data_IF_248010682336
#
_entry.id   IF_248010682336
#
_cell.length_a   1.000
_cell.length_b   1.000
_cell.length_c   1.000
_cell.angle_alpha   90.00
_cell.angle_beta   90.00
_cell.angle_gamma   90.00
#
_symmetry.space_group_name_H-M   'P 1'
#
loop_
_entity.id
_entity.type
_entity.pdbx_description
1 polymer ?
#
# COMPACT_ATOMS: atom_id res chain seq x y z
N UNK A 1 9.11 10.24 -18.49
CA UNK A 1 9.30 9.44 -17.53
C UNK A 1 8.45 8.57 -17.25
N UNK A 2 9.25 7.39 -16.34
CA UNK A 2 8.82 6.13 -15.91
C UNK A 2 7.70 6.56 -14.70
N UNK A 3 6.94 5.72 -14.07
CA UNK A 3 5.89 6.12 -13.04
C UNK A 3 6.50 6.25 -11.78
N UNK A 4 7.75 5.72 -11.76
CA UNK A 4 8.03 5.74 -10.16
C UNK A 4 9.13 7.07 -10.30
N UNK A 5 9.82 7.66 -11.18
CA UNK A 5 10.26 9.23 -11.59
C UNK A 5 9.36 10.47 -11.19
N UNK A 6 8.25 10.05 -11.75
CA UNK A 6 7.22 10.83 -11.66
C UNK A 6 6.88 10.95 -10.06
N UNK A 7 6.39 9.85 -9.33
CA UNK A 7 6.38 9.56 -7.99
C UNK A 7 7.51 10.16 -7.33
N UNK A 8 8.71 10.07 -7.31
CA UNK A 8 9.59 10.57 -6.62
C UNK A 8 9.79 12.09 -6.82
N UNK A 9 9.81 12.66 -8.16
CA UNK A 9 9.49 13.88 -8.31
C UNK A 9 8.29 14.92 -7.81
N UNK A 10 7.23 14.23 -7.02
CA UNK A 10 6.44 14.60 -6.04
C UNK A 10 6.82 14.65 -4.84
N UNK A 11 7.40 13.09 -4.32
CA UNK A 11 7.74 13.15 -3.48
C UNK A 11 9.14 14.07 -3.07
N UNK A 12 9.59 14.73 -3.82
CA UNK A 12 10.80 16.08 -3.59
C UNK A 12 10.42 17.16 -3.62
N UNK A 13 8.91 17.44 -4.16
CA UNK A 13 8.49 18.90 -4.07
C UNK A 13 7.85 19.00 -2.27
N UNK A 14 7.59 17.92 -1.38
CA UNK A 14 6.83 18.23 -0.21
C UNK A 14 7.66 17.11 0.54
N UNK A 15 8.87 16.75 1.02
CA UNK A 15 9.71 16.18 2.20
C UNK A 15 9.39 15.12 3.04
N UNK A 16 8.46 14.07 3.23
CA UNK A 16 8.08 14.07 4.00
C UNK A 16 9.13 12.86 4.75
N UNK A 17 8.80 12.60 6.08
CA UNK A 17 9.61 11.71 6.95
C UNK A 17 9.50 10.29 6.88
N UNK A 18 10.10 9.40 6.47
CA UNK A 18 9.50 7.84 6.98
C UNK A 18 10.62 7.07 7.64
N UNK A 19 9.58 5.96 8.00
CA UNK A 19 10.36 5.35 9.33
C UNK A 19 10.61 4.14 8.55
N UNK A 20 12.15 3.07 8.87
CA UNK A 20 12.04 2.05 8.09
C UNK A 20 12.82 1.28 9.72
N UNK A 21 12.00 0.45 10.28
CA UNK A 21 12.15 -0.33 11.56
C UNK A 21 13.07 -1.49 11.51
N UNK A 22 13.32 -1.51 9.84
CA UNK A 22 14.23 -2.99 9.91
C UNK A 22 15.34 -3.08 9.65
N UNK A 23 16.43 -2.06 10.24
CA UNK A 23 17.26 -2.32 9.83
C UNK A 23 18.87 -2.55 10.46
N UNK A 24 18.39 -3.65 10.83
CA UNK A 24 18.82 -5.38 10.42
C UNK A 24 18.94 -5.66 9.05
N UNK A 25 18.51 -5.42 8.35
CA UNK A 25 18.51 -5.99 6.77
C UNK A 25 18.98 -5.13 5.95
N UNK A 26 19.86 -6.03 5.28
CA UNK A 26 21.01 -5.26 4.65
C UNK A 26 20.32 -4.69 3.14
N UNK A 27 19.29 -5.35 2.50
CA UNK A 27 18.42 -4.37 1.82
C UNK A 27 17.86 -3.18 2.26
N UNK A 28 16.96 -2.96 3.20
CA UNK A 28 16.72 -1.66 4.09
C UNK A 28 18.01 -0.93 4.26
N UNK A 29 19.51 -0.88 4.04
CA UNK A 29 20.30 -0.12 4.39
C UNK A 29 21.03 0.38 3.09
N UNK A 30 20.53 -0.32 1.92
CA UNK A 30 21.01 -0.08 0.81
C UNK A 30 20.33 0.73 0.61
N UNK A 31 18.44 0.46 0.42
CA UNK A 31 17.91 1.21 -0.20
C UNK A 31 17.61 2.94 0.65
N UNK A 32 17.97 2.77 2.05
CA UNK A 32 17.97 4.01 2.50
C UNK A 32 19.32 5.38 2.37
N UNK A 33 20.41 4.31 1.70
CA UNK A 33 21.52 4.77 1.10
C UNK A 33 21.04 5.49 -0.17
N UNK A 34 20.38 4.51 -0.74
CA UNK A 34 20.06 5.61 -2.49
C UNK A 34 18.50 6.82 -2.03
N UNK A 35 17.63 6.43 -0.98
CA UNK A 35 16.67 7.33 -1.01
C UNK A 35 17.78 8.62 -0.55
N UNK A 36 18.69 8.68 0.50
CA UNK A 36 19.68 9.43 1.01
C UNK A 36 20.27 10.43 -0.50
N UNK A 37 21.22 9.51 -1.21
CA UNK A 37 21.61 10.01 -2.55
C UNK A 37 20.29 10.55 -3.57
N UNK A 38 19.17 10.03 -3.92
CA UNK A 38 18.19 10.85 -4.78
C UNK A 38 17.24 12.06 -3.60
N UNK A 39 17.63 12.11 -2.45
CA UNK A 39 17.01 12.70 -2.02
C UNK A 39 15.56 13.62 -2.03
N UNK A 40 14.42 12.37 -2.25
CA UNK A 40 13.04 11.97 -2.00
C UNK A 40 12.54 12.36 -1.17
N UNK A 41 12.88 11.77 0.50
CA UNK A 41 12.50 11.58 1.70
C UNK A 41 13.57 11.73 3.00
N UNK A 42 13.37 11.87 3.74
CA UNK A 42 14.07 12.15 4.63
C UNK A 42 13.80 10.88 5.56
N UNK A 43 14.46 10.13 6.05
CA UNK A 43 14.42 8.72 6.90
C UNK A 43 14.81 8.71 8.34
N UNK A 44 14.49 7.62 8.94
CA UNK A 44 14.74 7.38 10.27
C UNK A 44 14.96 5.65 10.57
N UNK A 45 15.92 5.12 11.07
CA UNK A 45 16.14 3.98 10.83
C UNK A 45 16.34 3.41 12.45
N UNK A 46 15.26 2.93 12.74
CA UNK A 46 14.74 2.27 13.60
C UNK A 46 16.27 0.90 14.11
N UNK A 47 16.90 0.96 14.85
CA UNK A 47 17.50 -0.24 15.97
C UNK A 47 19.12 0.54 16.28
N UNK A 48 19.62 -0.54 17.27
CA UNK A 48 20.86 -0.26 17.94
C UNK A 48 21.73 1.13 17.07
N UNK A 49 22.09 2.04 17.27
CA UNK A 49 22.87 3.19 16.40
C UNK A 49 24.25 2.14 16.28
N UNK A 50 24.76 1.71 17.18
CA UNK A 50 26.48 0.95 17.29
C UNK A 50 26.73 -0.16 16.32
N UNK A 51 25.42 -0.82 16.10
CA UNK A 51 24.94 -2.03 15.19
C UNK A 51 24.90 -1.66 13.79
N UNK A 52 23.92 -0.89 13.55
CA UNK A 52 23.12 -0.17 12.23
C UNK A 52 24.77 0.32 11.84
N UNK A 53 25.86 1.42 12.28
CA UNK A 53 26.34 1.87 12.02
C UNK A 53 27.21 0.91 11.01
N UNK A 54 27.96 0.11 12.28
CA UNK A 54 28.81 -1.27 12.03
C UNK A 54 28.31 -2.52 10.78
N UNK A 55 27.41 -2.39 10.19
CA UNK A 55 26.72 -2.80 9.62
C UNK A 55 26.74 -2.19 8.21
N UNK A 56 26.32 -1.02 7.92
CA UNK A 56 26.51 -0.27 6.94
C UNK A 56 28.16 -0.27 6.69
N UNK A 57 29.39 0.29 7.56
CA UNK A 57 30.36 -0.45 7.27
C UNK A 57 30.84 -1.50 6.35
N UNK A 58 30.41 -1.95 7.53
CA UNK A 58 30.74 -3.93 6.96
C UNK A 58 30.13 -4.23 4.94
N UNK A 59 28.67 -3.25 4.66
CA UNK A 59 28.76 -3.31 3.51
C UNK A 59 28.86 -2.59 2.84
N UNK A 60 30.18 -1.37 2.88
CA UNK A 60 30.03 -0.45 2.22
C UNK A 60 29.57 0.98 2.08
N UNK A 61 28.44 1.14 2.94
CA UNK A 61 27.55 2.00 2.57
C UNK A 61 27.61 2.88 3.56
N UNK A 62 27.12 4.52 2.75
CA UNK A 62 27.13 5.45 3.42
C UNK A 62 26.00 6.03 4.05
N UNK A 63 25.30 6.06 5.08
CA UNK A 63 24.37 6.07 6.13
C UNK A 63 24.69 7.50 6.87
N UNK A 64 25.36 8.33 6.65
CA UNK A 64 25.81 9.69 7.08
C UNK A 64 24.44 10.89 6.83
N UNK A 65 23.96 11.26 7.99
CA UNK A 65 22.90 12.41 7.97
C UNK A 65 21.59 11.77 8.13
N UNK A 66 21.80 9.98 7.93
CA UNK A 66 20.28 9.61 8.34
C UNK A 66 20.28 9.14 9.84
N UNK A 67 18.95 9.59 10.26
CA UNK A 67 18.85 9.37 11.90
C UNK A 67 18.48 7.98 11.97
N UNK A 68 19.15 7.49 13.35
CA UNK A 68 19.17 6.13 13.65
C UNK A 68 18.62 6.54 15.21
N UNK A 69 17.33 5.70 15.38
CA UNK A 69 16.48 5.67 16.86
C UNK A 69 16.95 4.40 17.38
N UNK A 70 16.93 4.38 18.38
CA UNK A 70 17.05 2.84 19.18
C UNK A 70 15.67 2.97 20.56
N UNK A 71 14.57 2.38 20.00
CA UNK A 71 13.79 2.37 20.85
C UNK A 71 13.74 2.41 22.39
N UNK A 72 14.98 1.69 22.31
CA UNK A 72 15.35 1.00 24.04
C UNK A 72 15.61 2.44 24.53
N UNK A 73 16.35 2.93 24.45
CA UNK A 73 17.27 4.49 24.63
C UNK A 73 16.64 5.85 24.52
N UNK A 74 15.70 5.81 23.36
CA UNK A 74 14.73 6.51 23.09
C UNK A 74 14.12 7.72 24.09
N UNK A 75 14.65 9.17 23.78
CA UNK A 75 13.65 9.99 24.87
C UNK A 75 12.25 9.99 24.29
N UNK A 76 11.93 10.05 23.39
CA UNK A 76 10.58 9.64 23.31
C UNK A 76 9.72 8.44 23.84
N UNK A 77 10.20 7.53 24.57
CA UNK A 77 9.89 5.94 24.94
C UNK A 77 8.61 6.09 25.94
N UNK A 78 9.04 6.83 26.88
CA UNK A 78 8.24 7.47 28.62
C UNK A 78 6.75 7.74 27.47
N UNK A 79 6.41 8.58 26.77
CA UNK A 79 5.58 9.38 26.08
C UNK A 79 4.60 8.16 25.05
N UNK A 80 5.59 7.28 24.40
CA UNK A 80 5.19 6.28 23.90
C UNK A 80 4.76 5.56 24.86
N UNK A 81 5.21 5.13 25.88
CA UNK A 81 4.09 4.06 26.65
C UNK A 81 3.47 4.67 27.16
N UNK A 82 2.88 5.92 27.93
CA UNK A 82 1.95 6.25 28.33
C UNK A 82 0.57 6.27 27.40
N UNK A 83 1.39 7.09 26.30
CA UNK A 83 0.09 7.22 24.96
C UNK A 83 -0.45 5.85 24.79
N UNK A 84 0.29 4.34 24.64
CA UNK A 84 -0.38 3.18 23.98
C UNK A 84 -0.90 2.67 25.23
N UNK A 85 -0.60 2.60 26.28
CA UNK A 85 -1.47 2.32 27.49
C UNK A 85 -2.41 2.56 27.67
N UNK A 86 -2.76 4.43 27.37
CA UNK A 86 -4.05 4.71 27.02
C UNK A 86 -4.87 4.10 25.68
N UNK A 87 -4.17 4.56 24.38
CA UNK A 87 -4.90 4.01 23.53
C UNK A 87 -5.44 2.17 23.77
N UNK A 88 -4.90 1.56 24.45
CA UNK A 88 -4.98 0.08 24.48
C UNK A 88 -5.51 0.20 26.05
N UNK A 89 -6.24 0.82 26.99
CA UNK A 89 -6.41 0.84 28.22
C UNK A 89 -7.81 -0.17 28.31
N UNK A 90 -8.70 -0.03 27.06
CA UNK A 90 -9.85 -0.94 27.06
C UNK A 90 -9.62 -2.63 26.48
N UNK A 91 -8.50 -2.97 26.16
CA UNK A 91 -7.72 -4.15 25.98
C UNK A 91 -6.75 -4.24 27.12
N UNK A 92 -6.84 -4.00 28.48
CA UNK A 92 -6.47 -4.28 29.44
C UNK A 92 -4.90 -4.11 29.62
N UNK A 93 -4.22 -3.42 28.35
CA UNK A 93 -2.49 -3.66 28.35
C UNK A 93 -2.16 -2.59 29.05
N UNK A 94 -1.11 -2.81 30.10
CA UNK A 94 -0.50 -2.24 30.88
C UNK A 94 0.42 -1.26 30.77
N UNK A 95 1.05 -0.42 31.30
CA UNK A 95 2.37 0.31 30.96
C UNK A 95 3.63 -0.21 31.00
N UNK A 96 3.50 -1.45 31.66
CA UNK A 96 4.73 -2.42 31.45
C UNK A 96 4.70 -3.50 30.50
N UNK A 97 3.30 -3.61 29.93
CA UNK A 97 3.14 -4.19 28.41
C UNK A 97 3.91 -3.65 27.58
N UNK A 98 2.96 -2.16 27.26
CA UNK A 98 3.60 -1.08 26.72
C UNK A 98 4.87 -0.94 26.42
N UNK A 99 5.54 -0.67 27.60
CA UNK A 99 7.22 -0.56 27.36
C UNK A 99 7.84 -1.88 26.81
N UNK A 100 7.27 -2.73 27.17
CA UNK A 100 7.76 -4.60 26.63
C UNK A 100 7.71 -4.15 25.19
N UNK A 101 6.02 -4.32 24.64
CA UNK A 101 5.82 -4.05 23.05
C UNK A 101 6.91 -3.30 22.17
N UNK A 102 7.41 -1.65 23.07
CA UNK A 102 7.76 -0.65 22.25
C UNK A 102 9.45 -0.85 22.29
N UNK A 103 9.86 -2.17 23.47
CA UNK A 103 11.34 -2.09 23.34
C UNK A 103 11.68 -3.38 22.65
N UNK A 104 10.57 -4.41 22.40
CA UNK A 104 11.26 -5.67 21.75
C UNK A 104 10.44 -5.45 20.58
N UNK A 105 9.51 -4.74 19.82
CA UNK A 105 9.20 -4.37 18.24
C UNK A 105 9.38 -2.90 18.29
N UNK A 106 10.52 -3.16 17.18
CA UNK A 106 10.87 -2.11 16.53
C UNK A 106 9.44 -1.43 15.17
N UNK A 107 9.08 -2.28 14.94
CA UNK A 107 7.51 -2.11 14.41
C UNK A 107 6.43 -1.29 15.06
N UNK A 108 6.15 -1.53 16.67
CA UNK A 108 5.41 -0.84 17.41
C UNK A 108 5.66 0.17 17.51
N UNK A 109 6.98 0.39 18.28
CA UNK A 109 7.73 2.07 17.76
C UNK A 109 7.40 2.76 16.79
N UNK A 110 7.55 2.15 15.89
CA UNK A 110 7.91 3.00 14.33
C UNK A 110 6.14 3.77 14.23
N UNK A 111 5.03 3.04 14.31
CA UNK A 111 3.68 2.88 13.93
C UNK A 111 3.30 4.45 15.60
N UNK A 112 4.07 3.96 16.47
CA UNK A 112 3.77 5.54 17.64
C UNK A 112 4.89 6.37 17.18
N UNK A 113 5.49 6.77 16.24
CA UNK A 113 6.23 7.84 15.76
C UNK A 113 5.10 8.20 14.37
N UNK A 114 4.59 7.53 14.42
CA UNK A 114 3.71 8.15 13.12
C UNK A 114 2.23 8.01 13.66
N UNK A 115 2.15 7.51 14.61
CA UNK A 115 1.05 8.17 15.38
C UNK A 115 1.14 9.70 16.32
N UNK A 116 2.44 9.86 16.56
CA UNK A 116 2.76 11.11 17.35
C UNK A 116 3.44 12.55 16.20
N UNK A 117 3.59 12.06 15.59
CA UNK A 117 3.46 13.14 14.47
C UNK A 117 5.24 13.04 14.21
N UNK A 118 6.08 12.17 14.64
CA UNK A 118 7.50 12.40 14.65
C UNK A 118 8.33 11.46 13.26
N UNK A 119 7.32 10.88 12.44
CA UNK A 119 7.56 10.47 11.22
C UNK A 119 5.90 10.45 10.87
N UNK A 120 6.39 10.71 9.04
CA UNK A 120 4.89 11.20 8.60
C UNK A 120 4.42 9.68 7.96
N UNK A 121 5.29 8.65 7.84
CA UNK A 121 4.53 6.91 7.86
C UNK A 121 5.98 6.21 7.30
N UNK A 122 5.52 4.96 7.30
CA UNK A 122 6.10 3.56 7.79
C UNK A 122 6.02 2.93 6.71
N UNK A 123 7.70 2.21 6.52
CA UNK A 123 7.28 0.90 5.07
C UNK A 123 8.10 0.06 6.17
N UNK A 124 7.65 -0.83 6.44
CA UNK A 124 8.01 -2.52 6.95
C UNK A 124 7.73 -3.61 5.91
N UNK A 125 8.01 -4.70 6.56
CA UNK A 125 8.01 -5.98 5.88
C UNK A 125 9.25 -6.96 5.23
N UNK A 126 9.94 -6.35 5.02
CA UNK A 126 11.09 -6.87 4.31
C UNK A 126 11.59 -8.16 5.18
N UNK A 127 11.91 -8.09 6.66
CA UNK A 127 11.61 -9.36 7.52
C UNK A 127 10.66 -9.60 7.91
N UNK A 128 9.73 -8.86 8.16
CA UNK A 128 8.54 -9.47 9.53
C UNK A 128 7.00 -9.89 8.19
N UNK A 129 6.69 -10.14 9.32
CA UNK A 129 5.27 -11.09 8.17
C UNK A 129 4.34 -9.40 8.23
N UNK A 130 3.57 -9.96 7.01
CA UNK A 130 2.06 -8.63 7.27
C UNK A 130 1.73 -8.31 8.05
N UNK A 131 0.81 -9.50 9.09
CA UNK A 131 0.81 -9.17 10.39
C UNK A 131 1.26 -8.84 11.53
N UNK A 132 3.03 -8.37 11.39
CA UNK A 132 3.42 -7.90 12.31
C UNK A 132 3.63 -6.52 12.03
N UNK A 133 3.42 -5.89 10.61
CA UNK A 133 3.21 -4.81 10.27
C UNK A 133 2.05 -4.36 9.60
N UNK A 134 0.49 -4.75 9.78
CA UNK A 134 -0.22 -4.49 10.08
C UNK A 134 -1.02 -4.42 11.14
N UNK A 135 -0.81 -5.60 12.06
CA UNK A 135 -1.53 -5.27 13.59
C UNK A 135 -0.95 -4.32 14.39
N UNK A 136 0.30 -3.87 14.79
CA UNK A 136 0.41 -2.39 15.34
C UNK A 136 -0.45 -1.37 14.58
N UNK A 137 -0.61 -1.35 13.38
CA UNK A 137 -0.73 -0.09 12.34
C UNK A 137 -2.28 -0.04 12.84
N UNK A 138 -3.08 -0.96 12.80
CA UNK A 138 -4.57 -1.04 12.98
C UNK A 138 -5.26 -0.96 14.35
N UNK A 139 -4.16 -1.45 15.54
CA UNK A 139 -4.36 -1.27 16.74
C UNK A 139 -3.80 0.34 17.32
N UNK A 140 -3.37 0.82 17.06
CA UNK A 140 -2.85 2.20 17.17
C UNK A 140 -3.09 3.30 16.36
N UNK A 141 -3.54 3.13 15.10
CA UNK A 141 -3.69 4.43 14.47
C UNK A 141 -5.01 4.01 13.57
N UNK A 142 -5.37 2.77 13.89
CA UNK A 142 -7.14 2.19 13.40
C UNK A 142 -7.42 2.95 11.88
N UNK A 143 -8.78 2.62 11.49
CA UNK A 143 -8.82 3.42 10.13
C UNK A 143 -9.23 4.57 9.61
N UNK A 144 -8.63 5.23 8.47
CA UNK A 144 -9.49 6.76 7.90
C UNK A 144 -11.16 6.54 8.50
N UNK A 145 -11.52 7.42 9.05
CA UNK A 145 -12.74 7.80 9.21
C UNK A 145 -13.61 7.48 7.49
N UNK A 146 -14.86 7.11 7.88
CA UNK A 146 -15.40 6.78 6.62
C UNK A 146 -15.01 5.25 6.37
N UNK A 147 -13.93 5.39 6.49
CA UNK A 147 -13.13 4.06 5.78
C UNK A 147 -13.61 2.57 6.69
N UNK A 148 -14.19 1.40 5.68
CA UNK A 148 -14.96 0.51 6.39
C UNK A 148 -14.00 -0.79 6.70
N UNK A 149 -12.90 -0.96 6.16
CA UNK A 149 -11.96 -2.22 6.13
C UNK A 149 -10.37 -0.95 5.45
N UNK A 150 -9.51 -2.02 5.60
CA UNK A 150 -8.50 -1.88 5.07
C UNK A 150 -7.97 -2.97 4.05
N UNK A 151 -7.06 -2.26 2.80
CA UNK A 151 -7.28 -2.99 1.97
C UNK A 151 -6.24 -3.46 1.17
N UNK A 152 -5.24 -4.01 0.32
CA UNK A 152 -3.90 -3.75 -0.08
C UNK A 152 -3.67 -3.69 -2.07
N UNK A 153 -3.24 -2.49 -2.64
CA UNK A 153 -3.07 -2.73 -4.00
C UNK A 153 -1.65 -2.78 -4.80
N UNK A 154 -1.52 -2.92 -5.90
CA UNK A 154 -0.43 -2.83 -6.33
C UNK A 154 -0.39 -1.99 -7.53
N UNK A 155 0.72 -0.72 -7.57
CA UNK A 155 0.49 0.01 -9.08
C UNK A 155 1.48 -1.14 -9.80
N UNK A 156 0.83 -1.26 -10.75
CA UNK A 156 1.45 -2.55 -12.17
C UNK A 156 1.79 -1.50 -13.13
N UNK A 157 3.15 -1.27 -13.57
CA UNK A 157 3.68 -0.70 -14.89
C UNK A 157 4.12 -2.01 -15.53
N UNK A 158 3.46 -1.94 -16.77
CA UNK A 158 3.60 -3.36 -17.80
C UNK A 158 4.07 -2.35 -19.06
N UNK A 159 5.71 -3.15 -19.49
CA UNK A 159 6.03 -2.32 -20.41
C UNK A 159 5.95 -2.85 -21.78
N UNK A 160 5.71 -1.77 -22.84
CA UNK A 160 5.18 -1.66 -24.06
C UNK A 160 3.46 -2.23 -24.25
N UNK A 161 2.80 -1.61 -23.37
CA UNK A 161 1.40 -1.89 -23.08
C UNK A 161 0.52 -0.58 -23.28
N UNK A 162 -0.28 -0.58 -24.17
CA UNK A 162 -1.43 0.74 -24.61
C UNK A 162 -2.29 0.44 -23.22
N UNK A 163 -2.58 -0.53 -22.81
CA UNK A 163 -3.68 -0.68 -22.17
C UNK A 163 -3.34 0.63 -20.73
N UNK A 164 -5.11 0.28 -19.80
CA UNK A 164 -4.86 1.34 -19.01
C UNK A 164 -4.11 2.54 -19.39
N UNK A 165 -3.60 3.31 -18.16
CA UNK A 165 -2.82 4.82 -18.53
C UNK A 165 -1.38 4.49 -18.65
N UNK A 166 -1.33 3.94 -20.27
CA UNK A 166 -0.22 3.69 -20.86
C UNK A 166 0.70 2.37 -19.87
N UNK A 167 0.23 1.33 -19.71
CA UNK A 167 0.72 0.69 -19.00
C UNK A 167 0.19 0.80 -17.13
N UNK A 168 0.15 1.91 -17.07
CA UNK A 168 -0.16 1.87 -15.45
C UNK A 168 -1.32 1.21 -15.11
N UNK A 169 -1.48 0.40 -14.45
CA UNK A 169 -2.61 0.22 -13.45
C UNK A 169 -2.80 0.21 -12.11
N UNK A 170 -3.58 0.14 -11.29
CA UNK A 170 -4.16 -0.28 -9.72
C UNK A 170 -4.71 -1.64 -9.75
N UNK A 171 -4.34 -2.53 -9.19
CA UNK A 171 -4.85 -3.77 -8.91
C UNK A 171 -5.05 -4.07 -7.71
N UNK A 172 -6.15 -4.47 -7.34
CA UNK A 172 -6.53 -4.51 -5.91
C UNK A 172 -7.94 -5.54 -5.77
N UNK A 173 -8.44 -5.85 -4.65
CA UNK A 173 -7.14 -6.27 -3.49
C UNK A 173 -6.13 -7.75 -3.95
N UNK A 174 -5.01 -7.63 -3.35
CA UNK A 174 -4.04 -8.35 -3.92
C UNK A 174 -3.31 -8.84 -2.65
N UNK A 175 -3.10 -8.51 -1.98
CA UNK A 175 -2.77 -8.70 -0.93
C UNK A 175 -3.26 -8.89 0.92
N UNK A 176 -4.26 -8.17 1.18
CA UNK A 176 -5.20 -8.84 2.35
C UNK A 176 -6.35 -8.96 2.62
N UNK A 177 -7.16 -9.27 1.97
CA UNK A 177 -8.49 -9.66 2.36
C UNK A 177 -8.99 -10.65 1.26
N UNK A 178 -8.59 -12.65 1.84
CA UNK A 178 -8.95 -13.17 0.84
C UNK A 178 -10.19 -13.23 0.49
N UNK A 179 -11.76 -13.21 0.88
CA UNK A 179 -12.80 -12.88 0.58
C UNK A 179 -13.72 -12.09 0.47
N UNK A 180 -13.65 -10.67 0.27
CA UNK A 180 -14.61 -9.82 0.60
C UNK A 180 -16.18 -9.91 0.25
N UNK A 181 -16.89 -9.57 1.44
CA UNK A 181 -18.55 -9.78 1.15
C UNK A 181 -18.08 -8.61 -0.33
N UNK A 182 -19.92 -8.09 -0.36
CA UNK A 182 -20.30 -7.28 -1.74
C UNK A 182 -19.66 -5.79 -1.26
N UNK A 183 -20.30 -5.52 0.14
CA UNK A 183 -20.16 -3.90 0.84
C UNK A 183 -18.60 -3.60 0.58
N UNK A 184 -17.79 -5.02 1.30
CA UNK A 184 -16.05 -5.05 1.45
C UNK A 184 -15.62 -4.52 -0.17
N UNK A 185 -16.03 -5.22 -0.86
CA UNK A 185 -15.40 -4.99 -2.09
C UNK A 185 -15.83 -3.81 -2.92
N UNK A 186 -17.27 -3.17 -2.77
CA UNK A 186 -17.35 -2.08 -3.46
C UNK A 186 -16.11 -0.65 -2.30
N UNK A 187 -16.48 -0.80 -0.83
CA UNK A 187 -15.32 0.17 -0.64
C UNK A 187 -13.84 -0.20 -1.15
N UNK A 188 -13.60 -1.29 -1.31
CA UNK A 188 -11.92 -1.70 -2.31
C UNK A 188 -11.78 -1.10 -3.18
N UNK A 189 -12.91 -0.76 -3.88
CA UNK A 189 -13.18 -0.29 -5.55
C UNK A 189 -13.00 1.09 -5.23
N UNK A 190 -13.84 1.91 -3.94
CA UNK A 190 -13.53 3.35 -3.78
C UNK A 190 -12.01 3.50 -3.61
N UNK A 191 -11.70 2.96 -2.34
CA UNK A 191 -10.55 3.50 -2.10
C UNK A 191 -9.42 3.46 -3.23
N UNK A 192 -9.56 2.67 -3.99
CA UNK A 192 -8.49 2.04 -4.67
C UNK A 192 -8.76 2.92 -6.21
N UNK A 193 -9.96 3.57 -6.61
CA UNK A 193 -10.11 4.50 -7.40
C UNK A 193 -9.25 6.07 -6.92
N UNK A 194 -9.70 6.08 -5.65
CA UNK A 194 -8.41 7.92 -5.09
C UNK A 194 -7.54 7.25 -4.91
N UNK A 195 -6.66 6.38 -4.98
CA UNK A 195 -5.60 5.68 -5.11
C UNK A 195 -4.69 6.02 -6.19
N UNK A 196 -5.61 5.34 -7.01
CA UNK A 196 -5.46 5.37 -8.71
C UNK A 196 -5.15 7.17 -9.17
N UNK A 197 -6.04 8.16 -8.55
CA UNK A 197 -6.37 8.95 -9.04
C UNK A 197 -4.83 10.25 -8.17
N UNK A 198 -4.87 9.92 -7.16
CA UNK A 198 -4.11 10.81 -6.48
C UNK A 198 -2.38 10.23 -6.79
N UNK A 199 -2.18 8.91 -6.86
CA UNK A 199 -0.94 8.51 -7.36
C UNK A 199 -0.39 8.44 -8.80
N UNK A 200 -1.05 8.20 -9.39
CA UNK A 200 -1.11 8.34 -11.06
C UNK A 200 -1.53 9.76 -11.67
N UNK A 201 -2.57 10.79 -11.04
CA UNK A 201 -3.00 11.29 -11.55
C UNK A 201 -3.61 11.71 -12.71
N UNK A 202 -5.03 10.76 -12.59
CA UNK A 202 -5.36 10.91 -13.78
C UNK A 202 -6.77 9.99 -13.35
N UNK A 203 -7.89 10.15 -14.18
CA UNK A 203 -9.31 9.63 -13.99
C UNK A 203 -9.30 7.95 -13.73
N UNK A 204 -9.63 7.58 -12.53
CA UNK A 204 -9.67 6.00 -12.68
C UNK A 204 -10.72 6.01 -13.07
N UNK A 205 -10.76 4.33 -14.03
CA UNK A 205 -11.81 3.96 -14.86
C UNK A 205 -11.85 2.56 -13.86
N UNK A 206 -12.91 2.00 -13.27
CA UNK A 206 -12.98 1.19 -12.23
C UNK A 206 -13.54 -0.38 -12.65
N UNK A 207 -12.89 -1.52 -13.24
CA UNK A 207 -13.41 -2.45 -13.24
C UNK A 207 -13.53 -3.14 -12.66
N UNK A 208 -14.89 -3.76 -12.25
CA UNK A 208 -15.08 -4.77 -11.02
C UNK A 208 -15.33 -6.37 -11.85
N UNK A 209 -14.12 -6.99 -11.69
CA UNK A 209 -13.65 -8.24 -12.00
C UNK A 209 -14.56 -9.47 -11.81
N UNK A 210 -15.05 -10.29 -12.67
CA UNK A 210 -15.29 -11.47 -12.81
C UNK A 210 -14.99 -12.29 -14.36
N UNK A 211 -15.27 -13.44 -14.14
CA UNK A 211 -15.46 -14.50 -15.14
C UNK A 211 -16.71 -14.32 -16.31
N UNK A 212 -17.79 -13.65 -15.32
CA UNK A 212 -18.76 -12.95 -16.17
C UNK A 212 -18.43 -11.42 -16.78
N UNK A 213 -19.46 -11.45 -17.79
CA UNK A 213 -19.54 -10.11 -18.36
C UNK A 213 -21.11 -9.76 -18.42
N UNK A 214 -21.72 -8.86 -17.46
CA UNK A 214 -23.01 -8.16 -17.73
C UNK A 214 -24.31 -9.00 -17.95
N UNK A 215 -24.12 -10.48 -16.93
CA UNK A 215 -24.81 -11.42 -16.83
C UNK A 215 -24.52 -12.14 -17.61
N UNK A 216 -23.54 -12.55 -18.25
CA UNK A 216 -23.14 -13.80 -18.84
C UNK A 216 -23.24 -14.97 -18.28
N UNK A 217 -22.81 -15.20 -17.08
CA UNK A 217 -22.89 -16.46 -16.38
C UNK A 217 -23.76 -16.08 -14.92
N UNK A 218 -24.25 -17.42 -14.30
CA UNK A 218 -25.11 -17.25 -13.31
C UNK A 218 -24.45 -18.35 -12.39
N UNK A 219 -23.74 -17.50 -10.95
CA UNK A 219 -23.09 -18.32 -9.73
C UNK A 219 -23.15 -16.92 -8.37
N UNK A 220 -22.86 -17.50 -7.54
CA UNK A 220 -22.86 -16.43 -6.35
C UNK A 220 -21.39 -15.44 -6.39
N UNK A 221 -20.40 -15.91 -6.77
CA UNK A 221 -19.19 -15.41 -6.89
C UNK A 221 -19.53 -14.31 -8.31
N UNK A 222 -20.55 -14.23 -9.02
CA UNK A 222 -21.04 -13.09 -10.44
C UNK A 222 -22.00 -12.14 -9.11
N UNK A 223 -23.42 -13.17 -8.51
CA UNK A 223 -23.80 -12.20 -7.63
C UNK A 223 -23.10 -10.93 -6.97
N UNK A 224 -22.00 -11.59 -6.08
CA UNK A 224 -21.42 -10.65 -5.22
C UNK A 224 -21.15 -9.71 -5.78
N UNK A 225 -20.50 -9.48 -7.00
CA UNK A 225 -19.54 -8.81 -8.05
C UNK A 225 -20.77 -7.88 -8.60
N UNK A 226 -21.50 -8.54 -8.68
CA UNK A 226 -22.86 -7.53 -9.41
C UNK A 226 -23.50 -6.75 -8.28
N UNK A 227 -23.60 -7.10 -7.08
CA UNK A 227 -24.17 -6.31 -6.11
C UNK A 227 -22.83 -5.30 -5.50
N UNK A 228 -21.78 -5.82 -5.53
CA UNK A 228 -20.09 -4.81 -4.99
C UNK A 228 -20.81 -3.36 -5.93
N UNK A 229 -20.48 -3.75 -7.17
CA UNK A 229 -20.87 -2.84 -8.27
C UNK A 229 -21.93 -1.56 -8.21
N UNK A 230 -23.22 -2.55 -8.05
CA UNK A 230 -24.41 -1.54 -7.41
C UNK A 230 -23.97 -0.72 -6.26
N UNK A 231 -23.97 -1.25 -5.71
CA UNK A 231 -23.24 -0.62 -4.22
C UNK A 231 -22.65 0.67 -4.13
N UNK A 232 -21.13 0.42 -4.76
CA UNK A 232 -20.49 1.26 -5.13
C UNK A 232 -20.83 2.67 -6.04
N UNK A 233 -21.57 2.34 -7.36
CA UNK A 233 -22.44 3.17 -8.02
C UNK A 233 -23.25 4.25 -7.13
N UNK A 234 -23.91 3.60 -6.10
CA UNK A 234 -24.92 4.01 -5.14
C UNK A 234 -24.11 5.22 -4.34
N UNK A 235 -23.10 4.41 -3.61
CA UNK A 235 -21.98 5.28 -2.77
C UNK A 235 -21.45 6.40 -3.80
N UNK A 236 -21.17 6.17 -4.89
CA UNK A 236 -20.40 7.11 -5.67
C UNK A 236 -20.64 6.75 -7.09
N UNK A 237 -21.92 8.09 -7.51
CA UNK A 237 -22.62 8.13 -8.77
C UNK A 237 -21.78 8.60 -9.43
N UNK A 238 -20.52 9.30 -9.58
CA UNK A 238 -19.83 10.50 -10.14
C UNK A 238 -18.48 9.53 -10.68
N UNK A 239 -18.29 8.31 -9.99
CA UNK A 239 -16.88 7.73 -10.04
C UNK A 239 -17.22 6.62 -11.25
N UNK A 240 -16.50 6.74 -12.20
CA UNK A 240 -16.48 5.94 -13.87
C UNK A 240 -16.33 4.31 -13.03
N UNK A 241 -17.30 3.57 -12.72
CA UNK A 241 -17.37 1.91 -12.30
C UNK A 241 -18.18 1.31 -12.93
N UNK A 242 -17.87 0.59 -13.30
CA UNK A 242 -18.42 -0.38 -14.30
C UNK A 242 -18.40 -2.31 -13.84
N UNK A 243 -19.16 -3.20 -13.94
CA UNK A 243 -19.07 -4.18 -14.02
C UNK A 243 -19.87 -5.32 -13.38
N UNK A 244 -20.37 -6.54 -13.56
CA UNK A 244 -19.05 -7.22 -13.43
C UNK A 244 -18.80 -7.57 -14.80
N UNK A 245 -17.05 -7.41 -15.02
CA UNK A 245 -16.80 -7.64 -16.37
C UNK A 245 -15.31 -8.66 -16.05
N UNK A 246 -15.31 -9.44 -17.32
CA UNK A 246 -14.57 -10.22 -18.07
C UNK A 246 -13.13 -9.03 -18.36
N UNK A 247 -12.21 -9.84 -18.18
CA UNK A 247 -11.00 -8.88 -17.88
C UNK A 247 -10.48 -8.38 -19.20
N UNK A 248 -10.45 -9.47 -20.69
CA UNK A 248 -10.45 -8.81 -21.94
C UNK A 248 -11.79 -7.68 -21.94
N UNK A 249 -12.93 -7.56 -21.49
CA UNK A 249 -14.12 -7.18 -21.57
C UNK A 249 -13.64 -5.53 -21.06
N UNK A 250 -12.85 -6.00 -20.20
CA UNK A 250 -12.41 -4.42 -19.22
C UNK A 250 -10.99 -3.75 -19.51
N UNK A 251 -10.44 -4.54 -20.85
CA UNK A 251 -9.19 -3.67 -21.53
C UNK A 251 -9.25 -4.11 -22.45
N UNK A 252 -9.96 -4.61 -23.60
CA UNK A 252 -9.92 -4.61 -24.83
C UNK A 252 -10.96 -3.93 -25.21
N UNK A 253 -11.18 -2.50 -26.30
CA UNK A 253 -12.21 -2.12 -27.08
C UNK A 253 -13.66 -2.83 -27.68
N UNK A 254 -12.51 -3.59 -29.22
CA UNK A 254 -13.44 -4.46 -29.60
C UNK A 254 -14.31 -5.74 -28.97
N UNK A 255 -13.71 -6.10 -27.72
CA UNK A 255 -14.06 -7.27 -26.65
C UNK A 255 -15.54 -6.81 -26.06
N UNK A 256 -14.98 -5.23 -25.90
CA UNK A 256 -16.17 -4.34 -24.88
C UNK A 256 -17.28 -3.83 -26.07
N UNK A 257 -16.85 -3.53 -26.84
CA UNK A 257 -18.12 -3.02 -27.81
C UNK A 257 -18.82 -4.29 -28.27
N UNK A 258 -18.76 -5.90 -28.24
CA UNK A 258 -19.92 -6.82 -28.15
C UNK A 258 -20.28 -7.16 -26.64
N UNK A 259 -19.18 -7.62 -25.60
CA UNK A 259 -19.84 -7.93 -24.57
C UNK A 259 -20.63 -6.74 -23.83
N UNK A 260 -20.16 -5.64 -23.50
CA UNK A 260 -20.56 -4.37 -22.58
C UNK A 260 -20.87 -3.03 -23.70
N UNK A 261 -21.51 -2.93 -24.60
CA UNK A 261 -21.88 -1.43 -25.55
C UNK A 261 -21.71 -0.42 -24.59
N UNK A 262 -22.78 -0.39 -23.82
CA UNK A 262 -23.09 0.81 -23.03
C UNK A 262 -22.23 0.99 -21.77
N UNK A 263 -21.48 0.40 -21.19
CA UNK A 263 -20.40 0.66 -20.55
C UNK A 263 -19.73 1.80 -21.06
N UNK A 264 -19.37 2.94 -19.82
CA UNK A 264 -18.43 3.55 -19.95
C UNK A 264 -17.09 3.18 -19.58
N UNK A 265 -16.66 2.31 -19.17
CA UNK A 265 -15.52 1.72 -18.85
C UNK A 265 -14.97 0.77 -18.82
N UNK A 266 -15.78 -0.63 -19.31
CA UNK A 266 -14.81 -1.75 -20.55
C UNK A 266 -14.74 -1.35 -21.62
N UNK A 267 -13.13 -1.82 -21.73
CA UNK A 267 -11.84 -1.37 -23.24
C UNK A 267 -11.37 -0.39 -22.15
N UNK A 268 -11.48 0.72 -21.68
CA UNK A 268 -10.51 1.45 -21.25
C UNK A 268 -10.05 1.47 -19.43
N UNK A 269 -10.27 0.45 -19.22
CA UNK A 269 -10.09 0.02 -17.38
C UNK A 269 -8.60 0.71 -17.01
N UNK A 270 -8.06 1.27 -16.25
CA UNK A 270 -7.32 1.02 -15.50
C UNK A 270 -6.79 0.82 -14.08
N UNK A 271 -7.70 0.89 -13.15
CA UNK A 271 -7.76 0.39 -12.35
C UNK A 271 -8.79 -1.37 -11.99
N UNK A 272 -8.63 -2.34 -11.52
CA UNK A 272 -8.81 -3.42 -11.56
C UNK A 272 -9.11 -4.12 -9.78
N UNK A 273 -10.46 -4.41 -9.83
CA UNK A 273 -10.37 -5.11 -8.45
C UNK A 273 -11.49 -6.45 -8.92
N UNK A 274 -10.11 -7.02 -7.96
CA UNK A 274 -10.32 -8.78 -8.08
C UNK A 274 -11.04 -9.25 -7.22
N UNK A 275 -12.17 -10.18 -7.42
CA UNK A 275 -12.97 -10.82 -6.62
C UNK A 275 -12.70 -11.67 -5.37
N UNK A 276 -11.41 -12.05 -4.90
CA UNK A 276 -10.80 -12.66 -4.02
C UNK A 276 -9.37 -12.65 -4.08
N UNK A 277 -8.88 -12.94 -2.63
CA UNK A 277 -7.18 -13.16 -3.00
C UNK A 277 -6.83 -13.96 -3.88
N UNK A 278 -7.00 -15.14 -3.98
CA UNK A 278 -6.63 -15.77 -5.24
C UNK A 278 -6.22 -15.08 -6.59
N UNK A 279 -7.52 -14.52 -7.12
CA UNK A 279 -7.56 -13.86 -8.19
C UNK A 279 -6.79 -13.12 -8.17
N UNK A 280 -6.52 -11.97 -7.04
CA UNK A 280 -5.66 -10.50 -7.57
C UNK A 280 -4.19 -11.49 -7.04
N UNK A 281 -4.09 -11.93 -6.32
CA UNK A 281 -2.30 -12.38 -6.26
C UNK A 281 -2.01 -13.72 -6.78
N UNK A 282 -2.48 -14.17 -7.74
CA UNK A 282 -2.06 -15.21 -8.58
C UNK A 282 -2.18 -14.05 -9.87
N UNK A 283 -2.77 -12.85 -10.60
CA UNK A 283 -2.91 -12.17 -11.20
C UNK A 283 -1.91 -11.18 -11.20
N UNK A 284 -1.87 -10.52 -10.20
CA UNK A 284 -0.61 -9.62 -10.35
C UNK A 284 0.98 -10.28 -10.90
N UNK A 285 1.25 -11.42 -9.87
CA UNK A 285 2.31 -11.89 -10.28
C UNK A 285 2.50 -12.77 -11.58
N UNK A 286 1.56 -13.16 -12.19
CA UNK A 286 1.19 -13.36 -13.41
C UNK A 286 1.68 -12.80 -14.35
N UNK A 287 0.96 -11.44 -14.18
CA UNK A 287 1.92 -9.90 -14.80
C UNK A 287 3.35 -9.61 -14.77
N UNK A 288 3.48 -9.57 -12.97
CA UNK A 288 4.70 -9.71 -13.10
C UNK A 288 5.62 -9.75 -13.67
N UNK A 289 5.55 -11.68 -13.67
CA UNK A 289 6.58 -12.37 -14.15
C UNK A 289 6.61 -12.70 -15.69
N UNK A 290 5.57 -12.87 -16.36
CA UNK A 290 5.64 -13.10 -17.64
C UNK A 290 5.46 -11.45 -18.43
N UNK A 291 4.89 -10.56 -18.09
CA UNK A 291 4.57 -9.33 -18.63
C UNK A 291 6.12 -8.93 -18.28
N UNK A 292 6.86 -8.96 -17.91
CA UNK A 292 7.95 -8.27 -16.81
C UNK A 292 7.55 -6.79 -16.04
N UNK A 293 6.28 -6.62 -15.57
CA UNK A 293 6.03 -5.62 -15.48
C UNK A 293 6.58 -5.43 -13.72
N UNK A 294 6.58 -4.15 -13.84
CA UNK A 294 7.11 -3.19 -12.35
C UNK A 294 5.79 -3.35 -11.23
N UNK A 295 6.09 -4.19 -10.04
CA UNK A 295 4.73 -4.11 -9.27
C UNK A 295 5.23 -3.61 -7.72
N UNK A 296 4.39 -2.22 -7.88
CA UNK A 296 4.93 -1.53 -6.38
C UNK A 296 3.86 -1.73 -5.55
N UNK A 297 4.14 -2.37 -4.34
CA UNK A 297 3.29 -3.03 -3.97
C UNK A 297 3.74 -4.49 -2.67
N UNK A 298 2.86 -4.80 -1.49
CA UNK A 298 1.66 -4.33 -1.33
C UNK A 298 1.53 -3.20 -0.90
N UNK A 299 0.61 -2.08 -1.76
CA UNK A 299 0.28 -0.55 -0.71
C UNK A 299 -0.58 -0.74 0.12
N UNK A 300 -0.69 -0.36 1.20
CA UNK A 300 -2.35 -0.39 1.82
C UNK A 300 -3.05 0.87 1.73
N UNK A 301 -4.28 0.71 2.02
CA UNK A 301 -5.26 1.87 1.97
C UNK A 301 -6.54 1.97 2.92
N UNK A 302 -6.73 2.94 3.45
CA UNK A 302 -8.01 2.52 4.75
C UNK A 302 -6.93 2.82 5.82
N UNK A 303 -5.74 2.80 6.15
CA UNK A 303 -5.19 3.67 7.57
C UNK A 303 -5.25 4.67 7.73
N UNK A 304 -5.74 4.89 9.00
CA UNK A 304 -5.88 6.48 9.18
C UNK A 304 -4.19 6.95 9.23
N UNK A 305 -3.33 6.67 8.84
CA UNK A 305 -1.93 7.72 8.06
C UNK A 305 -0.77 6.22 7.19
N UNK A 306 -0.11 6.77 6.03
CA UNK A 306 0.83 5.44 5.53
C UNK A 306 1.46 5.23 6.38
N UNK A 307 1.15 3.18 5.88
CA UNK A 307 1.86 2.29 6.49
C UNK A 307 1.83 1.04 5.48
N UNK A 308 2.66 1.05 4.79
CA UNK A 308 2.91 0.08 3.53
C UNK A 308 3.64 -1.28 4.02
N UNK A 309 3.45 -2.44 3.79
CA UNK A 309 3.80 -3.28 3.64
C UNK A 309 4.89 -4.17 2.49
N UNK A 310 5.97 -5.01 2.79
CA UNK A 310 6.83 -5.11 1.69
C UNK A 310 6.74 -6.81 2.11
N UNK A 311 6.92 -7.22 0.40
CA UNK A 311 7.11 -8.93 0.35
C UNK A 311 8.31 -8.77 1.04
N UNK A 312 8.74 -10.12 1.61
CA UNK A 312 9.72 -10.32 2.47
C UNK A 312 10.74 -10.94 1.01
N UNK A 313 10.38 -11.04 -0.27
CA UNK A 313 11.16 -11.29 -1.34
C UNK A 313 11.56 -10.13 -2.14
N UNK A 314 11.24 -8.65 -1.44
CA UNK A 314 11.68 -7.47 -1.75
C UNK A 314 13.16 -7.26 -2.42
N UNK A 315 13.37 -6.47 -3.15
CA UNK A 315 14.98 -5.81 -3.52
C UNK A 315 15.15 -4.52 -2.90
N UNK A 316 15.99 -3.93 -2.54
CA UNK A 316 16.45 -3.08 -2.40
C UNK A 316 15.87 -1.40 -3.24
N UNK A 317 15.68 -1.90 -4.08
CA UNK A 317 14.82 -0.99 -5.66
C UNK A 317 13.18 -1.30 -5.16
N UNK A 318 12.53 -2.47 -5.28
CA UNK A 318 11.50 -2.34 -4.61
C UNK A 318 11.11 -1.67 -2.70
N UNK A 319 12.07 -1.64 -2.22
CA UNK A 319 11.96 -0.54 -1.05
C UNK A 319 12.03 0.92 -1.41
N UNK A 320 13.18 1.04 -2.15
CA UNK A 320 12.80 2.67 -2.63
C UNK A 320 12.17 3.29 -3.33
N UNK A 321 11.06 2.29 -4.00
CA UNK A 321 9.63 2.31 -4.88
C UNK A 321 8.76 2.52 -3.77
N UNK A 322 8.62 1.57 -2.72
CA UNK A 322 7.94 1.84 -1.65
C UNK A 322 7.80 3.20 -0.81
N UNK A 323 9.09 3.27 -0.54
CA UNK A 323 9.25 4.66 0.39
C UNK A 323 8.93 5.75 -0.09
N UNK A 324 8.65 6.17 -2.32
CA UNK A 324 8.70 7.34 -2.75
C UNK A 324 6.69 7.02 -2.67
N UNK A 325 6.72 6.19 -3.05
CA UNK A 325 5.08 6.01 -2.86
C UNK A 325 4.23 6.13 -1.44
N UNK A 326 4.88 6.12 -0.19
CA UNK A 326 4.78 6.10 1.05
C UNK A 326 4.80 7.53 1.48
N UNK A 327 6.06 8.18 0.45
CA UNK A 327 6.11 10.05 0.80
C UNK A 327 5.05 10.80 0.47
N UNK A 328 4.81 10.41 -1.08
CA UNK A 328 3.68 10.67 -1.86
C UNK A 328 2.28 10.47 -0.76
N UNK A 329 1.87 9.70 -0.36
CA UNK A 329 0.50 9.06 0.21
C UNK A 329 0.64 10.06 1.61
N UNK A 330 1.96 10.29 2.28
CA UNK A 330 2.17 11.45 3.56
C UNK A 330 1.44 12.42 2.99
N UNK A 331 1.14 13.53 1.65
CA UNK A 331 1.18 14.56 0.92
C UNK A 331 -0.27 14.78 1.70
N UNK A 332 -0.89 13.43 1.75
CA UNK A 332 -2.47 13.69 1.59
C UNK A 332 -3.13 14.17 3.53
N UNK A 333 -2.16 14.55 4.00
CA UNK A 333 -2.32 14.61 5.55
C UNK A 333 -2.02 15.61 6.14
N UNK A 334 -1.48 16.48 4.85
CA UNK A 334 -0.95 17.80 5.61
C UNK A 334 -2.25 18.87 5.64
#
# INVERSE_FOLDING_TARGET
MSFIEDVKKKAKANLKTIVLPEAEDKRTLEAAQQIKKEGFAKLILLGNKETVEKDARNYGLDLSGIEVVDPKTSPALNDYVTCLAELRKSKGITEEEARKLLTESNTYFAVMMVKKGDADGLVSGACHSTADTLRPSLQILKTKPGTKLVSAFFVMVVPDCSYGENGTFVFSDCGLNQNPTAEELAAIAESSAESFRFLVGKEPKVAMLSYSTMGSAKHDDVTKVQEATRIAKENNPDLLLDGELQLDAALVESVASLKAPNSKVAGHANTLIFPNLDAGNIGYKLVQRLAKAEAYGPMTQGIARPVNDLSRGCSAEDIVGVVAITAVQCQLYD
#
